data_IF_146049694744
#
_entry.id   IF_146049694744
#
_cell.length_a   1.000
_cell.length_b   1.000
_cell.length_c   1.000
_cell.angle_alpha   90.00
_cell.angle_beta   90.00
_cell.angle_gamma   90.00
#
_symmetry.space_group_name_H-M   'P 1'
#
loop_
_entity.id
_entity.type
_entity.pdbx_description
1 polymer ?
#
# COMPACT_ATOMS: atom_id res chain seq x y z
N UNK A 1 46.42 -37.76 -31.48
CA UNK A 1 45.69 -38.45 -30.97
C UNK A 1 44.41 -37.36 -29.89
N UNK A 2 43.36 -37.59 -30.65
CA UNK A 2 42.22 -36.75 -30.32
C UNK A 2 42.39 -37.16 -28.42
N UNK A 3 42.10 -35.66 -27.69
CA UNK A 3 40.84 -36.01 -26.59
C UNK A 3 40.29 -34.63 -26.54
N UNK A 4 38.94 -34.99 -27.69
CA UNK A 4 38.10 -34.06 -27.05
C UNK A 4 37.30 -34.14 -26.02
N UNK A 5 36.25 -33.47 -25.52
CA UNK A 5 35.41 -33.72 -24.53
C UNK A 5 35.54 -33.66 -23.03
N UNK A 6 35.85 -32.25 -22.12
CA UNK A 6 34.71 -31.58 -21.63
C UNK A 6 34.15 -30.36 -21.95
N UNK A 7 32.77 -30.55 -22.69
CA UNK A 7 32.01 -29.36 -22.73
C UNK A 7 31.06 -29.29 -21.48
N UNK A 8 30.82 -28.18 -20.63
CA UNK A 8 30.23 -28.22 -20.02
C UNK A 8 29.02 -28.79 -19.93
N UNK A 9 28.09 -29.85 -18.84
CA UNK A 9 26.41 -29.87 -19.21
C UNK A 9 25.85 -28.68 -18.79
N UNK A 10 25.13 -28.13 -19.81
CA UNK A 10 24.23 -27.11 -19.55
C UNK A 10 22.90 -27.49 -18.33
N UNK A 11 23.27 -27.46 -17.32
CA UNK A 11 22.32 -27.87 -16.29
C UNK A 11 21.11 -27.08 -15.87
N UNK A 12 20.20 -27.34 -15.86
CA UNK A 12 18.94 -26.88 -15.56
C UNK A 12 19.16 -26.47 -13.58
N UNK A 13 18.57 -24.88 -13.57
CA UNK A 13 18.53 -25.02 -11.96
C UNK A 13 17.48 -23.81 -11.31
N UNK A 14 17.27 -24.31 -10.19
CA UNK A 14 15.85 -23.41 -9.91
C UNK A 14 16.32 -23.01 -8.40
N UNK A 15 15.43 -21.37 -8.42
CA UNK A 15 15.37 -20.71 -7.63
C UNK A 15 14.25 -19.93 -7.43
N UNK A 16 14.76 -19.44 -5.92
CA UNK A 16 14.02 -18.23 -6.10
C UNK A 16 13.50 -17.25 -7.10
N UNK A 17 12.24 -16.71 -7.30
CA UNK A 17 12.56 -15.30 -7.94
C UNK A 17 12.84 -14.37 -7.52
N UNK A 18 13.22 -12.94 -7.81
CA UNK A 18 13.30 -11.77 -7.01
C UNK A 18 12.36 -10.71 -8.00
N UNK A 19 12.73 -9.28 -7.33
CA UNK A 19 11.70 -8.28 -8.23
C UNK A 19 12.41 -7.99 -9.94
N UNK A 20 13.54 -8.37 -10.05
CA UNK A 20 14.12 -7.69 -11.09
C UNK A 20 13.97 -8.79 -12.39
N UNK A 21 13.56 -10.43 -11.92
CA UNK A 21 13.26 -10.93 -12.70
C UNK A 21 11.92 -10.80 -13.33
N UNK A 22 11.05 -9.73 -13.18
CA UNK A 22 9.69 -9.69 -13.38
C UNK A 22 9.59 -9.28 -14.94
N UNK A 23 10.67 -8.69 -15.60
CA UNK A 23 10.59 -8.33 -16.99
C UNK A 23 10.58 -9.96 -17.56
N UNK A 24 11.57 -10.80 -17.69
CA UNK A 24 12.23 -11.73 -17.93
C UNK A 24 10.81 -13.02 -17.88
N UNK A 25 9.90 -12.63 -16.73
CA UNK A 25 9.11 -13.40 -16.17
C UNK A 25 7.71 -13.34 -17.19
N UNK A 26 6.96 -11.71 -17.20
CA UNK A 26 6.13 -11.49 -17.80
C UNK A 26 5.64 -12.64 -18.83
N UNK A 27 6.56 -13.11 -20.17
CA UNK A 27 6.44 -13.24 -21.25
C UNK A 27 5.33 -14.48 -21.36
N UNK A 28 6.12 -15.19 -20.18
CA UNK A 28 5.74 -16.93 -19.85
C UNK A 28 4.52 -16.44 -18.97
N UNK A 29 4.22 -15.28 -18.31
CA UNK A 29 2.62 -15.38 -17.37
C UNK A 29 1.84 -15.09 -19.19
N UNK A 30 2.13 -14.32 -19.55
CA UNK A 30 1.12 -14.14 -20.97
C UNK A 30 1.32 -15.31 -22.00
N UNK A 31 2.12 -16.46 -21.90
CA UNK A 31 1.95 -17.34 -22.85
C UNK A 31 1.10 -18.56 -21.86
N UNK A 32 1.34 -18.33 -20.57
CA UNK A 32 0.52 -19.26 -19.94
C UNK A 32 -1.05 -18.76 -19.13
N UNK A 33 -1.30 -17.45 -19.46
CA UNK A 33 -3.06 -16.85 -19.84
C UNK A 33 -3.66 -17.35 -20.55
N UNK A 34 -2.57 -17.15 -22.31
CA UNK A 34 -3.26 -17.74 -23.54
C UNK A 34 -3.29 -19.22 -23.24
N UNK A 35 -2.69 -20.00 -22.69
CA UNK A 35 -3.00 -21.35 -23.08
C UNK A 35 -4.19 -21.54 -22.34
N UNK A 36 -4.28 -20.86 -21.20
CA UNK A 36 -5.30 -21.12 -20.14
C UNK A 36 -6.37 -20.97 -20.67
N UNK A 37 -6.68 -20.07 -21.06
CA UNK A 37 -7.95 -19.65 -22.31
C UNK A 37 -8.55 -20.47 -23.35
N UNK A 38 -7.54 -20.60 -24.08
CA UNK A 38 -7.56 -22.16 -25.27
C UNK A 38 -8.07 -23.43 -24.61
N UNK A 39 -7.65 -23.43 -23.13
CA UNK A 39 -7.67 -25.05 -22.52
C UNK A 39 -9.65 -24.41 -21.64
N UNK A 40 -9.99 -23.30 -21.57
CA UNK A 40 -11.33 -23.16 -20.82
C UNK A 40 -11.80 -21.78 -21.64
N UNK A 41 -12.66 -22.33 -22.54
CA UNK A 41 -13.84 -21.21 -23.41
C UNK A 41 -13.70 -19.77 -22.33
N UNK A 42 -15.08 -20.37 -21.08
CA UNK A 42 -15.04 -19.30 -20.69
C UNK A 42 -14.36 -18.44 -20.01
N UNK A 43 -13.27 -18.39 -20.19
CA UNK A 43 -12.01 -17.43 -20.06
C UNK A 43 -11.42 -16.90 -20.86
N UNK A 44 -11.87 -15.54 -20.48
CA UNK A 44 -11.42 -14.48 -21.48
C UNK A 44 -10.28 -13.62 -21.04
N UNK A 45 -9.28 -13.47 -22.08
CA UNK A 45 -7.90 -12.40 -21.24
C UNK A 45 -8.25 -10.65 -21.72
N UNK A 46 -7.53 -10.17 -20.74
CA UNK A 46 -7.95 -8.90 -21.34
C UNK A 46 -6.84 -8.20 -21.99
N UNK A 47 -7.30 -7.25 -23.25
CA UNK A 47 -6.67 -7.04 -24.26
C UNK A 47 -4.99 -6.61 -23.65
N UNK A 48 -5.38 -5.64 -22.75
CA UNK A 48 -4.00 -4.34 -22.24
C UNK A 48 -3.39 -5.13 -20.63
N UNK A 49 -3.53 -6.03 -20.74
CA UNK A 49 -3.17 -6.75 -19.52
C UNK A 49 -1.58 -6.17 -19.31
N UNK A 50 -1.24 -5.89 -17.78
CA UNK A 50 0.21 -5.68 -17.91
C UNK A 50 1.02 -6.76 -16.76
N UNK A 51 1.42 -7.80 -17.42
CA UNK A 51 1.83 -8.51 -17.25
C UNK A 51 2.94 -8.13 -16.11
N UNK A 52 4.01 -7.27 -16.62
CA UNK A 52 5.09 -7.11 -15.89
C UNK A 52 4.75 -6.23 -14.39
N UNK A 53 3.86 -5.54 -14.64
CA UNK A 53 3.08 -4.57 -13.17
C UNK A 53 2.70 -6.55 -12.27
N UNK A 54 1.77 -7.30 -13.04
CA UNK A 54 1.17 -8.22 -12.55
C UNK A 54 2.34 -9.21 -12.14
N UNK A 55 3.32 -9.62 -12.23
CA UNK A 55 4.72 -10.30 -11.93
C UNK A 55 5.61 -9.48 -10.59
N UNK A 56 5.58 -8.24 -11.12
CA UNK A 56 6.07 -7.46 -10.15
C UNK A 56 5.32 -7.02 -8.57
N UNK A 57 3.98 -7.14 -8.94
CA UNK A 57 3.19 -7.20 -7.47
C UNK A 57 3.24 -8.39 -7.23
N UNK A 58 2.99 -9.77 -7.51
CA UNK A 58 3.35 -11.15 -6.77
C UNK A 58 5.02 -11.24 -5.99
N UNK A 59 5.74 -11.07 -6.55
CA UNK A 59 7.06 -10.92 -6.41
C UNK A 59 7.06 -10.16 -5.05
N UNK A 60 5.90 -8.69 -4.95
CA UNK A 60 6.49 -8.38 -3.76
C UNK A 60 5.88 -8.45 -2.88
N UNK A 61 4.53 -9.05 -3.29
CA UNK A 61 3.36 -9.68 -1.93
C UNK A 61 4.17 -10.41 -1.02
N UNK A 62 3.72 -9.54 0.15
CA UNK A 62 3.81 -11.19 1.13
C UNK A 62 3.53 -12.36 1.31
N UNK A 63 4.02 -13.40 1.37
CA UNK A 63 3.35 -15.05 1.41
C UNK A 63 3.08 -15.17 -0.21
N UNK A 64 3.73 -14.57 -1.19
CA UNK A 64 3.86 -14.94 -2.46
C UNK A 64 5.03 -15.70 -2.41
N UNK A 65 5.17 -16.46 -3.55
CA UNK A 65 6.37 -17.37 -3.98
C UNK A 65 6.49 -17.56 -5.04
N UNK A 66 7.34 -17.07 -5.83
CA UNK A 66 7.49 -17.01 -6.93
C UNK A 66 9.29 -18.00 -7.48
N UNK A 67 9.35 -19.31 -7.88
CA UNK A 67 10.32 -20.09 -8.17
C UNK A 67 10.41 -19.92 -9.83
N UNK A 68 11.98 -20.11 -10.08
CA UNK A 68 12.05 -19.86 -11.55
C UNK A 68 12.74 -21.19 -11.91
N UNK A 69 13.00 -21.52 -13.19
CA UNK A 69 13.51 -22.95 -13.85
C UNK A 69 14.67 -21.88 -14.94
N UNK A 70 15.63 -22.33 -14.76
CA UNK A 70 16.85 -21.83 -15.59
C UNK A 70 17.48 -21.95 -16.28
N UNK A 71 17.71 -22.32 -17.81
CA UNK A 71 18.55 -23.03 -18.49
C UNK A 71 19.60 -21.90 -18.90
N UNK A 72 20.92 -21.65 -18.85
CA UNK A 72 21.93 -21.01 -19.86
C UNK A 72 21.66 -19.66 -19.08
N UNK A 73 21.20 -19.23 -18.11
CA UNK A 73 21.36 -17.91 -17.17
C UNK A 73 20.27 -17.45 -17.66
N UNK A 74 18.83 -18.05 -18.58
CA UNK A 74 18.08 -17.69 -19.16
C UNK A 74 16.67 -18.29 -18.18
N UNK A 75 15.55 -17.54 -18.01
CA UNK A 75 14.55 -17.86 -17.11
C UNK A 75 13.80 -18.64 -18.51
N UNK A 76 13.15 -20.06 -18.15
CA UNK A 76 12.56 -20.34 -19.07
C UNK A 76 11.42 -21.40 -18.48
N UNK A 77 11.53 -21.08 -17.50
CA UNK A 77 9.51 -21.38 -16.41
C UNK A 77 9.80 -20.76 -15.07
N UNK A 78 8.40 -20.83 -14.66
CA UNK A 78 8.05 -20.49 -13.83
C UNK A 78 7.17 -21.29 -12.71
N UNK A 79 7.00 -21.59 -11.58
CA UNK A 79 5.70 -21.69 -10.77
C UNK A 79 5.88 -20.48 -9.19
N UNK A 80 4.18 -19.87 -9.58
CA UNK A 80 4.26 -18.90 -8.37
C UNK A 80 3.07 -19.71 -7.25
N UNK A 81 2.67 -19.28 -6.00
CA UNK A 81 2.62 -19.83 -5.22
C UNK A 81 2.17 -18.47 -4.24
N UNK A 82 0.78 -18.73 -3.30
CA UNK A 82 0.25 -17.81 -2.17
C UNK A 82 -0.11 -18.74 -1.20
N UNK A 83 0.79 -18.57 -0.07
CA UNK A 83 0.28 -18.95 1.42
C UNK A 83 -0.60 -17.87 1.98
N UNK A 84 -1.79 -18.46 2.54
CA UNK A 84 -2.88 -18.02 3.12
C UNK A 84 -3.43 -19.09 4.54
N UNK A 85 -3.40 -18.75 5.84
CA UNK A 85 -4.37 -19.23 6.80
C UNK A 85 -5.90 -18.84 6.53
N UNK A 86 -6.75 -19.86 6.57
CA UNK A 86 -7.87 -19.79 6.51
C UNK A 86 -8.62 -19.32 7.74
N UNK A 87 -7.36 -19.44 8.86
CA UNK A 87 -7.86 -19.10 10.15
C UNK A 87 -8.34 -17.27 10.38
N UNK A 88 -9.17 -17.43 10.22
CA UNK A 88 -10.00 -15.46 10.85
C UNK A 88 -9.18 -14.72 11.77
N UNK A 89 -8.40 -13.47 11.16
CA UNK A 89 -7.40 -12.76 11.93
C UNK A 89 -8.08 -12.74 13.39
N UNK A 90 -6.79 -12.04 14.43
CA UNK A 90 -7.71 -12.61 15.95
C UNK A 90 -8.73 -11.16 16.36
N UNK A 91 -9.13 -10.76 15.30
CA UNK A 91 -9.68 -9.36 15.71
C UNK A 91 -10.77 -9.35 15.19
N UNK A 92 -11.74 -10.53 15.15
CA UNK A 92 -13.15 -10.84 14.79
C UNK A 92 -14.25 -11.58 15.60
N UNK A 93 -15.28 -10.97 15.10
CA UNK A 93 -16.72 -11.20 16.21
C UNK A 93 -16.83 -12.80 16.30
N UNK A 94 -17.28 -12.80 17.21
CA UNK A 94 -17.58 -14.26 17.53
C UNK A 94 -18.50 -14.67 16.61
N UNK A 95 -19.32 -14.00 15.79
CA UNK A 95 -20.62 -14.50 14.85
C UNK A 95 -19.26 -14.69 13.51
N UNK A 96 -18.92 -14.19 13.50
CA UNK A 96 -17.84 -14.81 12.20
C UNK A 96 -17.24 -16.17 11.98
N UNK A 97 -17.20 -16.70 13.78
CA UNK A 97 -16.37 -17.97 13.74
C UNK A 97 -17.78 -19.12 13.92
N UNK A 98 -18.77 -18.59 13.90
CA UNK A 98 -19.65 -19.57 13.36
C UNK A 98 -20.39 -19.72 12.04
N UNK A 99 -19.38 -18.78 10.68
CA UNK A 99 -20.17 -18.97 9.60
C UNK A 99 -19.22 -20.36 9.00
N UNK A 100 -18.09 -20.81 9.52
CA UNK A 100 -17.80 -21.74 9.15
C UNK A 100 -17.34 -23.50 9.98
N UNK A 101 -18.35 -24.66 9.38
CA UNK A 101 -17.77 -25.45 10.42
C UNK A 101 -16.72 -26.58 10.22
N UNK A 102 -15.75 -26.06 9.61
CA UNK A 102 -14.82 -26.70 9.39
C UNK A 102 -13.83 -26.09 10.22
N UNK A 103 -12.18 -27.26 10.50
CA UNK A 103 -11.63 -26.81 11.27
C UNK A 103 -10.35 -25.71 10.18
N UNK A 104 -9.88 -24.38 10.33
CA UNK A 104 -8.99 -24.07 9.39
C UNK A 104 -7.99 -25.01 9.18
N UNK A 105 -7.90 -24.71 7.64
CA UNK A 105 -6.55 -24.63 7.35
C UNK A 105 -5.07 -23.91 6.47
N UNK A 106 -3.91 -24.09 6.54
CA UNK A 106 -2.69 -22.95 6.05
C UNK A 106 -3.10 -23.58 4.69
N UNK A 107 -3.68 -23.40 3.85
CA UNK A 107 -3.17 -23.37 2.44
C UNK A 107 -2.31 -22.78 1.27
N UNK A 108 -1.51 -23.42 0.89
CA UNK A 108 -0.85 -23.22 -0.27
C UNK A 108 -1.26 -23.32 -1.26
N UNK A 109 -1.87 -22.15 -2.37
CA UNK A 109 -2.27 -22.01 -3.56
C UNK A 109 -1.57 -21.90 -4.65
N UNK A 110 -1.70 -22.29 -5.80
CA UNK A 110 -0.50 -22.81 -7.03
C UNK A 110 -1.22 -21.60 -8.07
N UNK A 111 -0.66 -20.88 -7.80
CA UNK A 111 -0.82 -18.86 -8.87
C UNK A 111 -1.33 -19.83 -10.54
N UNK A 112 -0.10 -20.07 -10.77
CA UNK A 112 0.41 -20.34 -12.39
C UNK A 112 1.67 -21.20 -12.38
N UNK A 113 2.15 -22.05 -13.18
CA UNK A 113 3.01 -22.91 -13.21
C UNK A 113 3.29 -23.15 -14.83
N UNK A 114 4.45 -22.62 -15.47
CA UNK A 114 4.79 -22.61 -17.09
C UNK A 114 6.17 -22.79 -17.27
N UNK A 115 6.64 -23.38 -18.35
CA UNK A 115 7.74 -23.94 -18.63
C UNK A 115 7.61 -23.70 -20.24
N UNK A 116 8.42 -23.13 -20.70
CA UNK A 116 8.91 -22.99 -22.29
C UNK A 116 8.55 -24.40 -22.81
N UNK A 117 8.12 -24.71 -24.16
CA UNK A 117 7.59 -25.99 -24.35
C UNK A 117 8.93 -27.07 -24.81
N UNK A 118 10.49 -26.23 -24.75
CA UNK A 118 11.45 -27.19 -25.56
C UNK A 118 12.06 -27.51 -23.99
N UNK A 119 11.97 -26.52 -23.26
CA UNK A 119 12.34 -27.13 -22.24
C UNK A 119 11.08 -27.92 -21.30
N UNK A 120 10.35 -28.48 -21.47
CA UNK A 120 9.08 -29.13 -20.74
C UNK A 120 9.93 -30.64 -20.81
N UNK A 121 10.52 -31.05 -19.50
CA UNK A 121 10.66 -31.84 -19.25
C UNK A 121 10.34 -32.73 -17.65
N UNK A 122 9.87 -33.68 -17.38
CA UNK A 122 9.45 -34.31 -16.13
C UNK A 122 10.07 -33.91 -15.12
N UNK A 123 12.00 -33.83 -15.26
CA UNK A 123 12.74 -33.56 -14.60
C UNK A 123 12.61 -31.99 -14.63
N UNK A 124 12.57 -31.34 -14.70
CA UNK A 124 12.53 -29.96 -14.88
C UNK A 124 11.22 -29.47 -14.57
N UNK A 125 10.36 -29.48 -14.74
CA UNK A 125 8.64 -29.89 -14.26
C UNK A 125 9.11 -30.20 -12.49
N UNK A 126 9.71 -31.06 -12.44
CA UNK A 126 9.77 -31.68 -10.69
C UNK A 126 10.80 -30.73 -9.64
N UNK A 127 11.68 -30.13 -10.64
CA UNK A 127 12.62 -29.41 -9.99
C UNK A 127 11.75 -28.20 -9.53
N UNK A 128 10.71 -27.32 -10.17
CA UNK A 128 9.66 -26.20 -9.54
C UNK A 128 9.25 -27.02 -8.41
N UNK A 129 8.20 -27.99 -8.62
CA UNK A 129 7.65 -28.16 -8.20
C UNK A 129 7.52 -29.00 -6.38
N UNK A 130 9.30 -29.45 -6.53
CA UNK A 130 10.19 -29.86 -5.51
C UNK A 130 9.99 -28.27 -4.45
N UNK A 131 11.16 -27.08 -5.32
CA UNK A 131 11.02 -26.40 -4.43
C UNK A 131 10.10 -25.84 -4.10
N UNK A 132 8.70 -25.86 -4.78
CA UNK A 132 7.24 -25.17 -4.13
C UNK A 132 6.71 -26.12 -3.02
N UNK A 133 7.04 -27.51 -2.76
CA UNK A 133 6.53 -28.13 -1.85
C UNK A 133 7.60 -28.28 -0.79
N UNK A 134 8.92 -28.07 -1.23
CA UNK A 134 9.81 -27.99 0.39
C UNK A 134 9.75 -26.28 1.22
N UNK A 135 9.65 -25.71 0.43
CA UNK A 135 8.72 -24.00 0.72
C UNK A 135 7.15 -24.05 1.78
N UNK A 136 6.47 -24.82 1.22
CA UNK A 136 5.03 -25.29 2.08
C UNK A 136 5.08 -25.87 3.54
N UNK A 137 6.09 -27.06 3.72
CA UNK A 137 6.61 -27.77 4.52
C UNK A 137 7.78 -26.86 5.17
N UNK A 138 8.37 -25.47 4.88
CA UNK A 138 9.35 -24.82 5.56
C UNK A 138 8.28 -23.76 6.89
N UNK A 139 6.87 -23.54 6.03
CA UNK A 139 5.68 -22.76 6.57
C UNK A 139 4.59 -23.92 7.17
N UNK A 140 5.10 -24.42 7.19
CA UNK A 140 4.13 -25.88 7.64
C UNK A 140 2.69 -25.17 7.00
N UNK A 141 2.53 -25.32 5.95
CA UNK A 141 1.44 -25.39 5.04
C UNK A 141 1.10 -26.77 5.31
N UNK A 142 -0.38 -26.83 5.73
CA UNK A 142 -1.20 -28.47 5.82
C UNK A 142 -1.72 -28.67 4.70
N UNK A 143 -2.54 -27.90 3.43
CA UNK A 143 -2.81 -28.74 2.23
C UNK A 143 -2.65 -27.70 1.09
N UNK A 144 -2.16 -28.20 0.02
CA UNK A 144 -1.88 -27.74 -1.38
C UNK A 144 -3.05 -27.67 -2.07
N UNK A 145 -3.48 -26.76 -2.18
CA UNK A 145 -4.70 -26.20 -2.90
C UNK A 145 -4.17 -26.06 -5.25
N UNK A 146 -4.47 -26.83 -5.35
CA UNK A 146 -4.43 -26.56 -7.39
C UNK A 146 -5.76 -26.81 -7.95
N UNK A 147 -5.91 -26.39 -9.08
CA UNK A 147 -6.64 -26.68 -10.12
C UNK A 147 -5.89 -26.87 -11.53
N UNK A 148 -6.17 -28.10 -12.18
CA UNK A 148 -5.20 -28.86 -13.27
C UNK A 148 -6.59 -28.75 -14.04
N UNK A 149 -6.28 -28.38 -15.77
CA UNK A 149 -7.33 -28.76 -16.54
C UNK A 149 -7.38 -30.53 -16.70
N UNK A 150 -8.49 -30.82 -17.39
CA UNK A 150 -9.09 -31.95 -17.43
C UNK A 150 -8.05 -32.84 -18.61
N UNK A 151 -7.23 -32.05 -19.26
CA UNK A 151 -6.89 -32.61 -20.89
C UNK A 151 -5.42 -32.30 -20.29
N UNK A 152 -4.87 -31.95 -19.19
CA UNK A 152 -2.99 -32.10 -18.75
C UNK A 152 -2.97 -33.18 -18.26
N UNK A 153 -2.99 -34.43 -18.45
CA UNK A 153 -2.84 -35.75 -17.89
C UNK A 153 -1.83 -36.21 -17.44
N UNK A 154 -0.38 -35.47 -18.17
CA UNK A 154 0.96 -35.81 -17.89
C UNK A 154 1.23 -35.39 -16.72
N UNK A 155 0.65 -33.94 -16.16
CA UNK A 155 0.58 -32.97 -15.09
C UNK A 155 0.18 -33.85 -13.79
N UNK A 156 -1.07 -34.63 -13.87
CA UNK A 156 -1.58 -35.37 -13.19
C UNK A 156 -0.85 -36.23 -12.80
N UNK A 157 -0.48 -36.84 -13.51
CA UNK A 157 0.21 -38.43 -13.00
C UNK A 157 1.33 -38.13 -12.39
N UNK A 158 2.01 -36.90 -12.52
CA UNK A 158 3.22 -36.24 -12.27
C UNK A 158 2.31 -36.13 -10.63
N UNK A 159 1.82 -35.58 -10.41
CA UNK A 159 1.37 -35.22 -9.17
C UNK A 159 0.47 -36.65 -8.27
N UNK A 160 0.10 -37.28 -8.77
CA UNK A 160 0.17 -38.38 -8.37
C UNK A 160 0.76 -39.26 -7.69
N UNK A 161 2.34 -39.34 -8.57
CA UNK A 161 3.56 -39.49 -7.99
C UNK A 161 4.01 -38.74 -7.01
N UNK A 162 3.76 -37.50 -6.29
CA UNK A 162 4.36 -37.03 -5.63
C UNK A 162 3.31 -37.02 -4.45
N UNK A 163 2.64 -37.62 -4.76
CA UNK A 163 1.25 -37.63 -3.57
C UNK A 163 0.58 -37.05 -3.36
N UNK A 164 -0.03 -36.02 -4.21
CA UNK A 164 -1.29 -35.47 -4.39
C UNK A 164 -2.35 -36.42 -4.73
N UNK A 165 -3.63 -35.87 -4.09
CA UNK A 165 -4.71 -36.78 -4.17
C UNK A 165 -6.13 -36.13 -4.95
N UNK A 166 -7.00 -36.84 -6.00
CA UNK A 166 -8.05 -36.29 -6.64
C UNK A 166 -9.17 -36.33 -5.75
N UNK A 167 -9.40 -34.85 -5.19
CA UNK A 167 -9.96 -34.36 -3.99
C UNK A 167 -11.78 -33.82 -4.66
N UNK A 168 -11.51 -33.83 -5.86
CA UNK A 168 -13.13 -33.06 -6.49
C UNK A 168 -13.15 -33.27 -7.82
N UNK A 169 -14.31 -33.12 -8.38
CA UNK A 169 -14.96 -32.84 -9.86
C UNK A 169 -15.28 -31.36 -9.83
N UNK A 170 -14.55 -30.61 -10.86
CA UNK A 170 -15.09 -29.32 -10.97
C UNK A 170 -16.07 -29.50 -12.63
N UNK A 171 -17.60 -28.90 -12.40
CA UNK A 171 -18.61 -28.56 -13.01
C UNK A 171 -18.34 -27.62 -13.43
N UNK A 172 -18.49 -26.71 -14.73
CA UNK A 172 -18.59 -25.54 -15.05
C UNK A 172 -19.66 -25.30 -16.26
N UNK A 173 -20.78 -24.49 -15.90
CA UNK A 173 -21.55 -23.65 -17.01
C UNK A 173 -21.44 -22.50 -17.63
N UNK A 174 -20.81 -22.08 -18.94
CA UNK A 174 -20.66 -20.57 -19.34
C UNK A 174 -22.55 -19.89 -19.44
N UNK A 175 -22.48 -18.59 -19.17
CA UNK A 175 -23.16 -17.95 -19.85
C UNK A 175 -22.71 -16.69 -20.33
N UNK A 176 -23.30 -16.52 -21.28
CA UNK A 176 -22.98 -14.84 -22.21
C UNK A 176 -23.78 -14.44 -22.08
N UNK A 177 -23.32 -13.24 -20.88
CA UNK A 177 -24.16 -11.91 -20.28
C UNK A 177 -23.81 -10.88 -20.94
N UNK A 178 -24.40 -10.11 -22.07
CA UNK A 178 -24.04 -8.89 -22.49
C UNK A 178 -24.87 -7.54 -21.55
N UNK A 179 -25.54 -7.66 -20.48
CA UNK A 179 -25.92 -6.53 -19.68
C UNK A 179 -24.11 -5.96 -19.20
N UNK A 180 -24.55 -4.54 -19.09
CA UNK A 180 -23.31 -3.94 -18.57
C UNK A 180 -23.04 -3.65 -17.05
N UNK A 181 -24.61 -3.38 -16.75
CA UNK A 181 -25.32 -3.14 -15.38
C UNK A 181 -25.72 -4.44 -14.49
N UNK A 182 -24.43 -4.70 -14.26
CA UNK A 182 -25.52 -5.87 -13.39
C UNK A 182 -25.55 -5.79 -11.80
N UNK A 183 -26.66 -6.10 -10.46
CA UNK A 183 -26.63 -5.61 -9.75
C UNK A 183 -25.41 -6.21 -8.80
N UNK A 184 -24.64 -4.93 -8.26
CA UNK A 184 -23.37 -5.65 -7.12
C UNK A 184 -24.06 -6.47 -6.17
N UNK A 185 -23.24 -7.68 -6.26
CA UNK A 185 -23.42 -8.73 -5.03
C UNK A 185 -22.49 -8.74 -4.44
N UNK A 186 -21.90 -7.22 -4.22
CA UNK A 186 -20.69 -7.05 -2.99
C UNK A 186 -21.77 -6.76 -1.64
N UNK A 187 -21.59 -7.53 -0.76
CA UNK A 187 -22.12 -6.08 0.32
C UNK A 187 -21.76 -5.09 0.21
N UNK A 188 -22.01 -3.96 0.44
CA UNK A 188 -21.79 -2.44 0.45
C UNK A 188 -20.80 -2.65 1.57
N UNK A 189 -19.50 -2.36 1.24
CA UNK A 189 -18.31 -2.71 1.96
C UNK A 189 -19.06 -1.98 2.88
N UNK A 190 -19.06 -2.51 4.62
CA UNK A 190 -18.39 -1.73 5.51
C UNK A 190 -16.77 -0.90 5.17
N UNK A 191 -17.59 0.27 4.96
CA UNK A 191 -16.86 1.17 4.41
C UNK A 191 -15.49 0.64 4.90
N UNK A 192 -14.50 0.20 4.17
CA UNK A 192 -13.01 0.36 4.23
C UNK A 192 -13.10 1.82 3.75
N UNK A 193 -13.01 2.11 5.11
CA UNK A 193 -12.33 3.71 5.07
C UNK A 193 -12.12 4.42 4.13
N UNK A 194 -13.01 4.66 3.14
CA UNK A 194 -12.35 5.37 1.78
C UNK A 194 -11.09 5.66 2.07
N UNK A 195 -9.79 4.79 1.33
CA UNK A 195 -8.96 5.54 2.00
C UNK A 195 -9.20 7.20 0.71
N UNK A 196 -9.64 7.67 1.68
CA UNK A 196 -9.61 9.02 0.68
C UNK A 196 -8.11 9.78 0.40
N UNK A 197 -8.19 9.91 -1.19
CA UNK A 197 -7.15 9.61 -1.85
C UNK A 197 -6.13 10.96 -0.50
N UNK A 198 -5.33 10.81 0.06
CA UNK A 198 -4.61 11.63 0.23
C UNK A 198 -3.84 12.31 -0.32
N UNK A 199 -3.68 13.71 -0.95
CA UNK A 199 -3.12 14.22 -1.97
C UNK A 199 -1.52 13.70 -1.41
N UNK A 200 -0.75 13.46 -2.32
CA UNK A 200 0.60 13.06 -2.42
C UNK A 200 0.90 14.55 -1.20
N UNK A 201 1.94 13.96 -0.51
CA UNK A 201 2.11 14.99 0.57
C UNK A 201 1.37 15.60 1.54
N UNK A 202 0.00 15.37 1.73
CA UNK A 202 -0.57 16.24 3.14
C UNK A 202 -0.93 14.69 4.14
N UNK A 203 -1.34 15.72 5.30
CA UNK A 203 -1.30 14.38 6.60
C UNK A 203 -2.52 14.46 6.76
N UNK A 204 -3.60 14.00 7.34
CA UNK A 204 -4.57 13.98 7.74
C UNK A 204 -4.48 13.98 9.43
N UNK A 205 -5.04 15.58 9.68
CA UNK A 205 -5.33 15.64 10.46
C UNK A 205 -6.52 15.15 12.17
N UNK A 206 -5.43 14.42 13.18
CA UNK A 206 -6.21 13.47 14.20
C UNK A 206 -6.15 14.41 15.32
N UNK A 207 -7.09 14.67 16.42
CA UNK A 207 -6.98 14.78 17.55
C UNK A 207 -5.83 14.11 18.34
N UNK A 208 -5.03 15.15 18.75
CA UNK A 208 -4.06 13.67 19.58
C UNK A 208 -4.61 14.06 21.37
N UNK A 209 -5.13 13.84 21.47
CA UNK A 209 -6.43 13.56 22.77
C UNK A 209 -6.63 11.73 22.34
N UNK A 210 -7.72 12.07 21.26
CA UNK A 210 -8.68 11.17 21.19
C UNK A 210 -8.40 10.15 20.14
N UNK A 211 -7.18 10.39 19.18
CA UNK A 211 -6.62 10.01 17.79
C UNK A 211 -7.92 9.59 16.71
N UNK A 212 -9.01 10.27 17.11
CA UNK A 212 -9.89 10.47 16.01
C UNK A 212 -9.49 11.39 14.76
N UNK A 213 -10.08 11.24 13.95
CA UNK A 213 -10.08 12.00 12.44
C UNK A 213 -10.82 13.56 12.58
N UNK A 214 -10.00 14.18 12.58
CA UNK A 214 -10.86 16.00 12.49
C UNK A 214 -11.96 15.86 11.40
N UNK A 215 -12.96 16.54 11.48
CA UNK A 215 -13.88 16.54 10.59
C UNK A 215 -14.58 17.96 10.90
N UNK A 216 -14.98 18.38 9.72
CA UNK A 216 -15.79 19.42 9.66
C UNK A 216 -17.11 19.73 9.96
N UNK A 217 -18.11 20.34 9.64
CA UNK A 217 -19.57 20.16 10.07
C UNK A 217 -20.63 19.38 9.50
N UNK A 218 -19.83 19.40 8.12
CA UNK A 218 -20.20 18.42 6.79
C UNK A 218 -19.72 16.77 7.25
N UNK A 219 -18.86 16.58 7.94
CA UNK A 219 -18.84 15.27 8.65
C UNK A 219 -17.56 14.96 7.11
N UNK A 220 -16.60 16.02 6.25
CA UNK A 220 -15.43 15.62 5.75
C UNK A 220 -14.46 15.83 6.69
N UNK A 221 -13.50 14.92 6.71
CA UNK A 221 -12.17 14.88 6.86
C UNK A 221 -11.39 16.19 6.73
N UNK A 222 -10.31 16.39 7.91
CA UNK A 222 -9.56 17.50 7.14
C UNK A 222 -7.97 17.18 7.02
N UNK A 223 -7.58 17.64 5.99
CA UNK A 223 -5.92 17.71 5.60
C UNK A 223 -5.39 18.60 5.35
N UNK A 224 -3.89 18.30 6.29
CA UNK A 224 -3.12 19.51 6.61
C UNK A 224 -2.07 19.28 5.28
N UNK A 225 -1.88 20.24 4.42
CA UNK A 225 -0.66 20.44 3.12
C UNK A 225 0.39 21.23 4.01
N UNK A 226 1.34 20.35 3.46
CA UNK A 226 2.70 21.51 3.47
C UNK A 226 2.39 23.04 2.87
N UNK A 227 2.79 24.11 4.16
CA UNK A 227 3.15 25.41 4.07
C UNK A 227 3.60 25.70 2.38
N UNK A 228 3.36 26.83 1.76
CA UNK A 228 3.95 26.98 0.84
C UNK A 228 4.70 28.14 0.46
N UNK A 229 5.63 28.72 -0.11
CA UNK A 229 6.33 30.00 0.08
C UNK A 229 5.26 30.58 -1.71
N UNK A 230 5.40 32.14 -1.90
CA UNK A 230 4.83 32.60 -2.76
C UNK A 230 5.09 32.44 -4.35
N UNK A 231 6.24 31.25 -4.11
CA UNK A 231 5.84 30.36 -5.77
C UNK A 231 5.79 28.88 -5.94
N UNK A 232 4.45 28.69 -4.72
CA UNK A 232 3.93 27.54 -5.00
C UNK A 232 4.63 26.19 -4.16
N UNK A 233 6.19 26.25 -3.98
CA UNK A 233 7.46 25.22 -3.49
C UNK A 233 6.54 25.21 -1.95
N UNK A 234 6.50 24.27 -1.67
CA UNK A 234 6.59 23.36 -0.07
C UNK A 234 8.12 23.83 0.47
N UNK A 235 7.39 24.28 1.87
CA UNK A 235 8.58 25.07 2.66
C UNK A 235 9.12 23.78 3.07
N UNK A 236 10.60 23.72 3.73
CA UNK A 236 11.10 22.64 4.21
C UNK A 236 11.80 23.00 5.74
N UNK A 237 12.17 21.97 6.69
CA UNK A 237 12.89 22.74 7.89
C UNK A 237 14.18 22.51 7.24
N UNK A 238 15.04 23.22 8.43
CA UNK A 238 16.69 22.90 8.46
C UNK A 238 17.27 21.38 8.21
N UNK A 239 16.21 20.29 8.58
CA UNK A 239 16.55 19.10 8.22
C UNK A 239 15.95 18.26 7.58
N UNK A 240 15.54 19.34 6.19
CA UNK A 240 14.59 18.81 4.96
C UNK A 240 13.47 18.32 5.17
N UNK A 241 12.27 18.21 6.15
CA UNK A 241 11.06 17.69 6.49
C UNK A 241 10.15 18.79 5.79
N UNK A 242 9.37 18.23 4.91
CA UNK A 242 7.78 19.19 4.96
C UNK A 242 7.29 20.37 5.92
N UNK A 243 6.96 21.32 5.76
CA UNK A 243 6.53 21.69 7.11
C UNK A 243 4.85 21.94 6.94
N UNK A 244 4.42 21.24 8.35
CA UNK A 244 2.83 21.69 7.64
C UNK A 244 2.24 22.80 8.98
N UNK A 245 1.58 23.72 8.66
CA UNK A 245 0.73 24.25 9.59
C UNK A 245 0.32 24.07 10.83
N UNK A 246 0.56 25.13 11.76
CA UNK A 246 -0.14 24.48 13.30
C UNK A 246 -1.86 24.83 13.08
N UNK A 247 -2.66 24.08 13.31
CA UNK A 247 -4.54 24.24 13.50
C UNK A 247 -4.52 25.23 14.94
N UNK A 248 -5.45 26.02 14.62
CA UNK A 248 -5.96 27.14 15.97
C UNK A 248 -7.12 26.00 16.34
N UNK A 249 -6.90 26.58 18.12
CA UNK A 249 -7.68 25.47 18.89
C UNK A 249 -8.46 26.37 19.84
N UNK A 250 -9.94 26.59 20.12
CA UNK A 250 -10.39 27.23 21.03
C UNK A 250 -9.87 27.02 22.83
N UNK A 251 -9.63 28.11 23.32
CA UNK A 251 -9.02 28.11 24.52
C UNK A 251 -9.50 27.22 25.73
N UNK A 252 -11.02 27.22 25.64
CA UNK A 252 -11.43 26.83 26.33
C UNK A 252 -12.02 25.21 25.93
N UNK A 253 -12.38 24.96 24.89
CA UNK A 253 -12.57 23.56 24.57
C UNK A 253 -12.13 22.83 23.24
N UNK A 254 -10.80 23.23 23.55
CA UNK A 254 -10.05 23.30 22.97
C UNK A 254 -10.41 22.38 21.69
N UNK A 255 -11.59 22.69 20.54
CA UNK A 255 -11.83 22.20 19.67
C UNK A 255 -10.87 22.92 18.38
N UNK A 256 -11.01 22.28 17.07
CA UNK A 256 -10.13 23.00 15.99
C UNK A 256 -11.13 24.16 15.97
N UNK A 257 -10.41 25.42 15.43
CA UNK A 257 -11.42 26.42 14.53
C UNK A 257 -11.28 26.41 13.71
N UNK A 258 -12.77 26.74 12.83
CA UNK A 258 -12.86 26.70 11.35
C UNK A 258 -13.53 27.96 10.77
N UNK A 259 -13.21 28.77 9.71
CA UNK A 259 -14.02 29.97 9.20
C UNK A 259 -15.63 29.57 8.92
N UNK A 260 -15.97 30.62 8.61
CA UNK A 260 -17.56 30.28 7.79
C UNK A 260 -17.67 29.75 6.42
N UNK A 261 -16.59 29.40 5.64
CA UNK A 261 -16.72 28.45 4.63
C UNK A 261 -16.32 26.98 5.17
N UNK A 262 -16.20 26.46 6.28
CA UNK A 262 -15.86 25.08 7.04
C UNK A 262 -14.08 25.30 6.91
N UNK A 263 -13.55 26.01 6.67
CA UNK A 263 -11.55 25.98 6.13
C UNK A 263 -11.16 26.01 7.59
N UNK A 264 -10.45 25.30 8.00
CA UNK A 264 -9.52 25.00 9.29
C UNK A 264 -8.88 26.38 9.29
N UNK A 265 -8.88 26.87 10.05
CA UNK A 265 -8.05 27.94 10.55
C UNK A 265 -6.77 27.88 11.18
N UNK A 266 -5.63 28.46 10.26
CA UNK A 266 -4.34 27.98 10.59
C UNK A 266 -3.47 29.08 11.72
N UNK A 267 -2.27 28.74 11.94
CA UNK A 267 -1.68 29.81 12.69
C UNK A 267 -0.45 30.13 11.72
N UNK A 268 -0.32 31.36 11.44
CA UNK A 268 0.71 31.57 10.59
C UNK A 268 2.08 31.29 10.51
N UNK A 269 3.15 30.47 10.02
CA UNK A 269 4.41 30.54 9.85
C UNK A 269 5.23 31.69 10.19
N UNK A 270 6.18 31.70 10.87
CA UNK A 270 7.09 33.05 11.27
C UNK A 270 8.10 32.73 10.26
N UNK A 271 8.54 33.95 9.65
CA UNK A 271 9.30 33.84 8.70
C UNK A 271 10.28 35.38 9.25
N UNK A 272 11.42 35.12 8.63
CA UNK A 272 12.54 36.51 8.64
C UNK A 272 11.93 37.95 7.24
N UNK A 273 12.74 38.60 7.14
CA UNK A 273 12.19 39.65 5.88
C UNK A 273 12.65 38.86 4.68
N UNK A 274 13.81 37.91 4.98
CA UNK A 274 14.02 37.14 3.44
C UNK A 274 13.33 35.96 2.94
N UNK A 275 11.86 35.60 3.45
CA UNK A 275 11.07 34.44 3.69
C UNK A 275 11.45 33.14 4.09
N UNK A 276 12.89 33.22 4.99
CA UNK A 276 13.73 31.79 5.81
C UNK A 276 12.79 31.66 6.80
N UNK A 277 12.63 30.38 6.91
CA UNK A 277 11.64 29.88 8.11
C UNK A 277 12.08 30.12 9.84
N UNK A 278 11.55 30.68 10.68
CA UNK A 278 11.89 30.90 11.90
C UNK A 278 11.91 29.51 12.60
N UNK A 279 13.04 29.10 13.25
CA UNK A 279 13.30 28.01 14.09
C UNK A 279 13.68 27.78 15.26
N UNK A 280 12.96 26.95 16.23
CA UNK A 280 13.38 26.56 17.67
C UNK A 280 14.32 25.61 18.11
N UNK A 281 15.25 24.84 18.08
CA UNK A 281 15.86 23.47 18.24
C UNK A 281 15.35 22.70 17.06
N UNK A 282 15.32 23.34 16.07
CA UNK A 282 15.08 21.98 14.33
C UNK A 282 13.63 22.22 14.44
N UNK A 283 12.56 23.31 15.31
CA UNK A 283 11.13 22.97 14.81
C UNK A 283 10.65 24.55 14.27
N UNK A 284 9.96 24.60 13.25
CA UNK A 284 9.39 25.66 12.56
C UNK A 284 8.07 26.32 13.83
N UNK A 285 8.12 27.76 14.24
CA UNK A 285 7.84 28.51 14.62
C UNK A 285 6.39 29.16 13.96
N UNK A 286 5.63 29.33 14.80
CA UNK A 286 4.48 29.74 14.20
C UNK A 286 3.77 31.35 14.85
N UNK A 287 2.98 32.41 14.52
CA UNK A 287 2.77 33.37 14.79
C UNK A 287 1.67 32.78 16.27
N UNK A 288 1.31 33.10 17.64
CA UNK A 288 0.84 32.34 18.30
C UNK A 288 -0.48 33.38 18.39
N UNK A 289 -2.23 32.66 18.44
CA UNK A 289 -2.78 33.19 18.65
C UNK A 289 -3.37 34.52 19.90
N UNK A 290 -3.78 35.69 19.49
CA UNK A 290 -4.05 36.67 20.60
C UNK A 290 -5.06 36.27 21.27
N UNK A 291 -5.50 36.34 22.87
CA UNK A 291 -6.21 36.22 23.71
C UNK A 291 -6.92 37.40 23.77
N UNK A 292 -8.16 37.67 24.42
CA UNK A 292 -8.92 38.91 25.21
C UNK A 292 -9.86 37.81 26.23
N UNK A 293 -9.98 38.56 27.17
CA UNK A 293 -11.15 38.56 28.11
C UNK A 293 -12.86 38.98 27.56
N UNK A 294 -13.68 38.04 27.49
CA UNK A 294 -14.84 38.37 27.32
C UNK A 294 -15.55 37.52 28.47
N UNK A 295 -16.29 38.73 29.14
CA UNK A 295 -17.29 37.99 30.33
C UNK A 295 -16.18 36.92 31.48
N UNK A 296 -15.57 37.50 31.70
CA UNK A 296 -14.74 36.31 32.03
C UNK A 296 -14.18 34.91 31.81
N UNK A 297 -14.49 34.89 30.49
CA UNK A 297 -13.54 33.62 29.93
C UNK A 297 -12.73 34.20 28.78
N UNK A 298 -11.67 33.50 29.21
CA UNK A 298 -10.65 33.57 27.90
C UNK A 298 -10.96 33.32 26.14
N UNK A 299 -11.44 34.45 25.34
CA UNK A 299 -11.66 33.86 23.76
C UNK A 299 -10.61 34.47 22.70
N UNK A 300 -10.24 33.66 21.93
CA UNK A 300 -9.75 33.75 20.45
C UNK A 300 -10.09 35.53 20.06
N UNK A 301 -9.07 36.31 20.10
CA UNK A 301 -9.33 37.99 19.71
C UNK A 301 -9.54 37.79 18.18
N UNK A 302 -10.48 38.94 17.72
CA UNK A 302 -10.88 39.27 16.30
C UNK A 302 -10.81 40.33 15.90
N UNK A 303 -10.31 40.45 14.83
CA UNK A 303 -10.57 42.35 13.88
C UNK A 303 -11.79 42.62 13.71
N UNK A 304 -11.79 43.76 13.82
CA UNK A 304 -13.18 44.49 13.05
C UNK A 304 -13.64 43.50 11.88
N UNK A 305 -12.72 43.10 10.94
CA UNK A 305 -13.37 42.19 9.81
C UNK A 305 -13.64 41.02 10.05
N UNK A 306 -14.01 39.89 11.54
CA UNK A 306 -13.87 39.02 12.05
C UNK A 306 -12.95 38.45 11.86
N UNK A 307 -11.29 38.47 11.32
CA UNK A 307 -10.43 37.41 11.44
C UNK A 307 -9.25 37.40 12.60
N UNK A 308 -9.66 36.00 12.92
CA UNK A 308 -8.38 35.97 13.83
C UNK A 308 -7.28 36.40 14.05
N UNK A 309 -7.04 37.22 15.34
CA UNK A 309 -5.41 38.28 15.14
C UNK A 309 -4.56 37.16 15.93
N UNK A 310 -3.12 37.19 15.09
CA UNK A 310 -1.88 36.24 15.54
C UNK A 310 -1.29 37.73 16.20
N UNK A 311 -0.35 36.94 16.88
CA UNK A 311 0.89 38.37 17.66
C UNK A 311 2.04 38.32 16.89
N UNK A 312 1.84 39.53 16.64
CA UNK A 312 3.39 40.27 15.56
C UNK A 312 4.70 40.11 16.59
N UNK A 313 5.75 39.56 15.76
CA UNK A 313 6.85 39.87 16.23
C UNK A 313 7.50 41.20 16.57
N UNK A 314 8.58 40.84 17.45
CA UNK A 314 9.52 42.02 17.84
C UNK A 314 10.96 42.12 16.75
N UNK A 315 10.81 43.41 16.08
CA UNK A 315 12.07 43.27 15.03
C UNK A 315 13.31 44.46 15.73
N UNK A 316 14.43 44.12 15.57
CA UNK A 316 15.29 45.30 15.59
C UNK A 316 15.39 46.51 14.50
N UNK A 317 16.53 46.92 15.06
CA UNK A 317 16.20 48.19 14.01
C UNK A 317 17.09 47.75 12.49
N UNK A 318 17.63 46.68 12.43
CA UNK A 318 17.79 46.24 10.55
C UNK A 318 16.62 45.46 10.50
N UNK A 319 15.48 45.08 11.39
CA UNK A 319 14.26 44.57 10.85
C UNK A 319 14.07 42.87 11.19
N UNK A 320 15.03 42.47 11.95
CA UNK A 320 15.36 40.88 12.47
C UNK A 320 14.74 40.52 13.39
N UNK A 321 14.02 39.72 13.20
CA UNK A 321 13.41 38.92 14.35
C UNK A 321 14.66 39.07 15.49
N UNK A 322 13.57 39.60 17.06
CA UNK A 322 14.35 39.36 18.05
C UNK A 322 13.92 38.48 19.03
N UNK A 323 15.52 37.83 19.89
CA UNK A 323 14.67 36.65 20.29
C UNK A 323 15.47 36.69 21.50
N UNK A 324 14.61 35.30 22.52
CA UNK A 324 15.21 35.23 23.67
C UNK A 324 17.14 34.71 23.75
N UNK A 325 17.83 34.75 25.11
CA UNK A 325 18.99 34.24 24.76
C UNK A 325 19.06 33.01 24.12
N UNK A 326 18.02 32.47 24.70
CA UNK A 326 18.10 30.62 24.81
C UNK A 326 17.63 30.54 23.10
N UNK A 327 17.02 31.74 22.06
CA UNK A 327 16.62 31.92 20.95
C UNK A 327 15.14 31.78 20.41
N UNK A 328 14.43 31.88 21.08
CA UNK A 328 13.39 31.77 21.08
C UNK A 328 12.75 32.83 20.77
N UNK A 329 11.62 33.19 19.59
CA UNK A 329 11.32 34.45 18.88
C UNK A 329 10.71 35.71 20.08
N UNK A 330 11.00 36.73 20.14
CA UNK A 330 10.21 37.44 20.98
C UNK A 330 8.47 38.37 20.40
N UNK A 331 7.29 37.89 21.04
CA UNK A 331 6.07 38.66 20.64
C UNK A 331 5.94 39.70 21.35
N UNK A 332 5.52 40.49 20.18
CA UNK A 332 5.08 42.46 21.11
C UNK A 332 3.95 41.95 22.06
N UNK A 333 3.83 42.66 22.97
CA UNK A 333 3.24 42.22 24.05
C UNK A 333 1.90 43.01 23.50
N UNK A 334 1.08 42.45 23.39
CA UNK A 334 -0.61 42.69 23.20
C UNK A 334 -1.31 43.42 24.64
N UNK A 335 -1.52 44.77 24.80
CA UNK A 335 -2.32 45.17 25.68
C UNK A 335 -3.99 44.96 25.24
#
# INVERSE_FOLDING_TARGET
MENKHNLGKTMYHQRLARPEDAIAIAPLWRDFAQRRSEADPSINLKPDFDYEGYVGYQLKKPLSFGFVLEYEQQIVGFLFTYVYDETPPPQISALEMWENPFIPRRVGAVLGMYVKEKHRKPDTINLLIKAAIAKAEELKVSDIDLLISIDQQGIQVLLERLGFVKAAIQYTKHFNISEKNLPNLHPAHLRLIEKEVIPTGTIVLRDVKTQEIVKNSQGKPIFLEPVRDAAGKALTSSMGLPIYPLPLRDPNTHNFVFDEAENLILCPILQELGGEVVEFGGIPQFCPPVYEQIDGKLCLKQDSNGNYVFAEVERDESGKIRRLPEGKPLFKSTN
#
